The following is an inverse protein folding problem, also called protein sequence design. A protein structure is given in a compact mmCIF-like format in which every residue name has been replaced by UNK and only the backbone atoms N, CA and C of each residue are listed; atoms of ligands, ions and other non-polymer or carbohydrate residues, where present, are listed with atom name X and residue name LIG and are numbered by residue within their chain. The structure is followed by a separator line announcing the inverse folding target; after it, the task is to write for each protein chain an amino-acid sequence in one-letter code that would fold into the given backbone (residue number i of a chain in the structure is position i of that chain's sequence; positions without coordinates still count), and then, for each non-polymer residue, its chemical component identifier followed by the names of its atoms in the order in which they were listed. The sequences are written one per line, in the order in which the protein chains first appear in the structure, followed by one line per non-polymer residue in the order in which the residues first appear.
data_IF_492231245617
#
_entry.id   IF_492231245617
#
_cell.length_a   1.000
_cell.length_b   1.000
_cell.length_c   1.000
_cell.angle_alpha   90.00
_cell.angle_beta   90.00
_cell.angle_gamma   90.00
#
_symmetry.space_group_name_H-M   'P 1'
#
loop_
_entity.id
_entity.type
_entity.pdbx_description
1 polymer ?
#
# COMPACT_ATOMS: atom_id res chain seq x y z
N UNK A 1 -56.36 -40.22 6.89
CA UNK A 1 -56.48 -39.90 5.48
C UNK A 1 -55.95 -38.87 5.16
N UNK A 2 -54.84 -38.00 5.87
CA UNK A 2 -54.19 -37.10 5.48
C UNK A 2 -52.52 -37.44 4.65
N UNK A 3 -52.28 -37.97 5.01
CA UNK A 3 -50.98 -39.21 4.65
C UNK A 3 -50.96 -38.76 2.96
N UNK A 4 -51.86 -39.60 2.41
CA UNK A 4 -52.11 -40.29 0.76
C UNK A 4 -52.23 -38.93 0.05
N UNK A 5 -53.01 -37.66 0.80
CA UNK A 5 -53.52 -36.58 -0.12
C UNK A 5 -51.92 -35.61 -0.06
N UNK A 6 -51.24 -36.14 1.15
CA UNK A 6 -49.73 -35.25 0.71
C UNK A 6 -48.95 -35.48 -0.14
N UNK A 7 -48.75 -37.02 -0.14
CA UNK A 7 -48.08 -37.70 -1.26
C UNK A 7 -48.22 -37.29 -3.00
N UNK A 8 -50.05 -37.58 -3.06
CA UNK A 8 -50.29 -37.29 -4.27
C UNK A 8 -50.41 -36.12 -4.89
N UNK A 9 -49.99 -34.78 -3.88
CA UNK A 9 -49.61 -33.07 -4.35
C UNK A 9 -48.07 -33.24 -4.46
N UNK A 10 -46.89 -34.17 -3.66
CA UNK A 10 -45.87 -34.22 -3.83
C UNK A 10 -45.56 -34.56 -5.50
N UNK A 11 -46.27 -35.69 -5.87
CA UNK A 11 -46.31 -36.39 -6.91
C UNK A 11 -46.59 -35.42 -7.97
N UNK A 12 -47.91 -34.25 -8.16
CA UNK A 12 -48.25 -33.85 -8.71
C UNK A 12 -47.19 -32.39 -9.12
N UNK A 13 -46.70 -32.34 -7.96
CA UNK A 13 -45.48 -30.81 -7.95
C UNK A 13 -44.26 -31.88 -8.84
N UNK A 14 -43.76 -32.45 -8.39
CA UNK A 14 -42.81 -33.24 -9.07
C UNK A 14 -42.85 -33.61 -10.42
N UNK A 15 -44.11 -33.80 -11.38
CA UNK A 15 -44.77 -34.39 -12.54
C UNK A 15 -44.56 -33.04 -13.14
N UNK A 16 -45.23 -31.85 -12.57
CA UNK A 16 -44.90 -30.80 -13.12
C UNK A 16 -43.45 -30.03 -13.32
N UNK A 17 -42.89 -30.13 -12.06
CA UNK A 17 -41.66 -29.56 -12.46
C UNK A 17 -40.70 -30.19 -13.85
N UNK A 18 -41.30 -31.87 -13.15
CA UNK A 18 -40.38 -32.84 -14.43
C UNK A 18 -40.57 -32.68 -16.12
N UNK A 19 -41.83 -32.02 -16.30
CA UNK A 19 -42.60 -32.00 -17.51
C UNK A 19 -42.34 -30.55 -18.27
N UNK A 20 -41.74 -29.19 -17.02
CA UNK A 20 -41.51 -28.03 -17.74
C UNK A 20 -39.89 -28.00 -18.42
N UNK A 21 -39.44 -28.43 -18.94
CA UNK A 21 -38.31 -28.27 -19.98
C UNK A 21 -37.23 -27.28 -18.99
N UNK A 22 -36.42 -27.91 -18.64
CA UNK A 22 -35.10 -26.18 -18.18
C UNK A 22 -34.98 -25.89 -19.47
N UNK A 23 -35.72 -24.64 -19.56
CA UNK A 23 -34.70 -23.73 -20.01
C UNK A 23 -33.39 -23.26 -20.57
N UNK A 24 -32.73 -24.44 -21.42
CA UNK A 24 -31.18 -24.16 -21.08
C UNK A 24 -30.79 -22.83 -21.75
N UNK A 25 -30.43 -22.29 -21.08
CA UNK A 25 -29.37 -21.19 -21.08
C UNK A 25 -29.12 -20.87 -22.82
N UNK A 26 -29.12 -19.60 -23.64
CA UNK A 26 -28.96 -20.04 -24.56
C UNK A 26 -27.06 -19.80 -24.97
N UNK A 27 -26.71 -20.92 -25.91
CA UNK A 27 -25.40 -20.92 -26.22
C UNK A 27 -24.42 -19.99 -25.74
N UNK A 28 -24.95 -18.50 -25.93
CA UNK A 28 -24.19 -17.43 -26.09
C UNK A 28 -24.48 -16.96 -24.67
N UNK A 29 -24.57 -17.27 -23.91
CA UNK A 29 -25.26 -16.90 -22.12
C UNK A 29 -23.84 -16.35 -21.61
N UNK A 30 -23.24 -17.21 -21.54
CA UNK A 30 -22.17 -17.28 -20.99
C UNK A 30 -20.91 -16.94 -21.80
N UNK A 31 -21.06 -16.51 -22.99
CA UNK A 31 -19.98 -15.88 -23.48
C UNK A 31 -20.35 -14.37 -23.93
N UNK A 32 -21.77 -14.19 -23.06
CA UNK A 32 -22.39 -12.60 -23.43
C UNK A 32 -22.06 -12.00 -22.47
N UNK A 33 -21.74 -12.92 -21.38
CA UNK A 33 -21.99 -12.38 -19.72
C UNK A 33 -20.44 -11.98 -20.10
N UNK A 34 -19.16 -13.05 -20.26
CA UNK A 34 -18.30 -12.88 -20.28
C UNK A 34 -17.53 -11.51 -20.69
N UNK A 35 -18.17 -10.98 -21.72
CA UNK A 35 -17.84 -9.99 -22.72
C UNK A 35 -18.11 -8.83 -21.91
N UNK A 36 -19.60 -8.57 -21.28
CA UNK A 36 -19.88 -7.27 -20.38
C UNK A 36 -18.73 -7.96 -19.02
N UNK A 37 -18.73 -8.73 -18.25
CA UNK A 37 -17.88 -8.44 -17.42
C UNK A 37 -16.73 -8.68 -17.70
N UNK A 38 -15.52 -8.94 -18.90
CA UNK A 38 -14.37 -8.23 -19.28
C UNK A 38 -14.22 -6.68 -19.75
N UNK A 39 -15.00 -6.60 -20.21
CA UNK A 39 -15.29 -4.76 -20.08
C UNK A 39 -15.09 -3.90 -18.91
N UNK A 40 -16.22 -4.60 -18.38
CA UNK A 40 -15.46 -3.93 -16.48
C UNK A 40 -14.38 -4.17 -15.61
N UNK A 41 -13.92 -5.39 -16.16
CA UNK A 41 -12.29 -5.79 -15.56
C UNK A 41 -11.56 -5.20 -16.33
N UNK A 42 -12.16 -3.41 -16.06
CA UNK A 42 -10.73 -2.79 -16.07
C UNK A 42 -9.23 -3.01 -15.16
N UNK A 43 -8.78 -3.63 -16.00
CA UNK A 43 -7.55 -4.79 -14.99
C UNK A 43 -6.84 -3.29 -14.41
N UNK A 44 -6.86 -3.41 -12.87
CA UNK A 44 -6.88 -2.24 -12.13
C UNK A 44 -4.84 -2.49 -12.27
N UNK A 45 -4.19 -1.23 -13.63
CA UNK A 45 -3.44 -1.61 -13.96
C UNK A 45 -2.31 -0.98 -12.45
N UNK A 46 -1.80 -1.60 -12.04
CA UNK A 46 -0.96 -1.43 -10.26
C UNK A 46 0.15 -0.58 -10.67
N UNK A 47 -0.50 1.33 -10.60
CA UNK A 47 0.25 2.29 -10.45
C UNK A 47 1.17 1.99 -9.50
N UNK A 48 2.63 2.48 -9.40
CA UNK A 48 3.58 2.72 -8.56
C UNK A 48 3.01 3.81 -7.91
N UNK A 49 2.54 3.66 -6.27
CA UNK A 49 2.10 4.65 -5.80
C UNK A 49 3.21 5.80 -5.15
N UNK A 50 4.46 5.39 -5.36
CA UNK A 50 5.58 6.00 -5.40
C UNK A 50 6.12 6.12 -6.85
N UNK A 51 6.83 7.19 -7.49
CA UNK A 51 7.51 6.61 -8.90
C UNK A 51 9.21 6.36 -8.12
N UNK A 52 10.32 5.73 -9.23
CA UNK A 52 11.23 5.30 -8.81
C UNK A 52 12.03 6.67 -8.18
N UNK A 53 11.33 7.52 -8.72
CA UNK A 53 12.27 9.10 -8.11
C UNK A 53 12.20 9.48 -7.15
N UNK A 54 10.43 9.22 -6.54
CA UNK A 54 10.61 8.86 -5.21
C UNK A 54 11.14 8.28 -4.43
N UNK A 55 11.76 7.01 -4.63
CA UNK A 55 12.18 5.92 -3.56
C UNK A 55 13.86 7.13 -3.88
N UNK A 56 14.47 7.59 -4.73
CA UNK A 56 15.73 8.18 -4.71
C UNK A 56 15.62 9.45 -4.07
N UNK A 57 14.97 10.10 -3.91
CA UNK A 57 14.56 11.42 -3.02
C UNK A 57 14.63 11.02 -1.76
N UNK A 58 13.87 9.90 -1.03
CA UNK A 58 13.72 9.31 0.00
C UNK A 58 15.28 8.71 0.77
N UNK A 59 16.21 8.16 -0.11
CA UNK A 59 17.36 7.79 -0.04
C UNK A 59 18.07 8.98 0.05
N UNK A 60 18.20 9.56 -0.49
CA UNK A 60 18.90 11.12 -0.98
C UNK A 60 18.87 12.10 0.64
N UNK A 61 17.49 12.53 0.51
CA UNK A 61 17.16 12.98 2.22
C UNK A 61 17.74 12.23 3.27
N UNK A 62 17.74 10.76 3.31
CA UNK A 62 18.20 10.10 4.40
C UNK A 62 19.59 10.31 4.63
N UNK A 63 20.56 10.00 3.65
CA UNK A 63 21.58 9.97 3.75
C UNK A 63 22.34 11.70 3.99
N UNK A 64 21.66 12.44 3.32
CA UNK A 64 21.85 14.13 4.41
C UNK A 64 21.64 13.49 5.31
N UNK A 65 20.58 13.39 6.01
CA UNK A 65 19.93 13.93 7.08
C UNK A 65 21.21 13.50 7.99
N UNK A 66 21.65 11.68 7.62
CA UNK A 66 22.57 11.36 8.14
C UNK A 66 24.12 12.12 8.24
N UNK A 67 24.87 12.74 7.60
CA UNK A 67 25.72 13.37 7.35
C UNK A 67 25.73 14.40 8.15
N UNK A 68 24.59 14.95 7.98
CA UNK A 68 24.36 16.45 8.66
C UNK A 68 24.54 15.99 10.25
N UNK A 69 23.86 14.61 10.99
CA UNK A 69 23.97 14.55 12.17
C UNK A 69 25.34 14.02 12.56
N UNK A 70 26.30 13.79 11.73
CA UNK A 70 27.46 13.40 12.05
C UNK A 70 28.66 14.47 12.01
N UNK A 71 28.14 15.79 11.04
CA UNK A 71 28.71 16.85 10.83
C UNK A 71 28.35 17.73 12.15
N UNK A 72 27.07 17.25 13.12
CA UNK A 72 26.95 18.44 14.32
C UNK A 72 27.74 18.05 15.64
N UNK A 73 27.62 16.25 15.37
CA UNK A 73 28.24 15.30 16.62
C UNK A 73 30.17 15.84 16.52
N UNK A 74 30.62 16.09 15.42
CA UNK A 74 31.89 16.09 15.00
C UNK A 74 31.90 17.35 15.42
N UNK A 75 32.50 17.96 16.64
CA UNK A 75 32.54 19.24 17.20
C UNK A 75 33.84 19.72 16.16
N UNK A 76 34.54 19.39 15.53
CA UNK A 76 35.74 20.11 14.77
C UNK A 76 35.22 19.78 12.97
N UNK A 77 34.96 20.92 12.10
CA UNK A 77 34.85 20.23 10.69
C UNK A 77 36.39 20.17 10.34
N UNK A 78 36.18 18.76 10.08
CA UNK A 78 36.86 18.04 8.87
C UNK A 78 37.04 18.62 7.61
N UNK A 79 38.19 18.94 7.18
CA UNK A 79 38.22 19.93 5.95
C UNK A 79 37.63 19.42 4.82
N UNK A 80 37.24 18.26 4.38
CA UNK A 80 36.25 17.67 3.49
C UNK A 80 35.21 18.92 3.56
N UNK A 81 33.99 19.18 4.59
CA UNK A 81 32.94 19.60 4.84
C UNK A 81 33.16 21.39 5.00
N UNK A 82 34.19 22.09 5.10
CA UNK A 82 34.40 23.35 4.70
C UNK A 82 33.74 24.28 3.49
N UNK A 83 33.75 23.21 2.20
CA UNK A 83 33.66 23.40 1.16
C UNK A 83 31.53 23.43 0.89
N UNK A 84 30.97 22.86 2.14
CA UNK A 84 30.02 22.93 1.74
C UNK A 84 29.47 24.08 3.11
N UNK A 85 29.11 25.46 2.36
CA UNK A 85 28.74 26.28 3.57
C UNK A 85 27.22 26.55 4.11
N UNK A 86 27.24 25.26 4.82
CA UNK A 86 25.81 25.54 5.53
C UNK A 86 25.22 26.57 6.15
N UNK A 87 26.35 28.19 6.58
CA UNK A 87 25.84 29.10 6.81
C UNK A 87 24.23 29.77 6.51
N UNK A 88 23.62 29.57 5.62
CA UNK A 88 22.96 30.13 4.84
C UNK A 88 21.74 29.28 5.34
N UNK A 89 21.86 28.08 5.11
CA UNK A 89 20.18 27.29 5.75
C UNK A 89 20.31 26.95 7.28
N UNK A 90 21.34 27.48 8.13
CA UNK A 90 21.56 27.45 9.43
C UNK A 90 20.57 28.68 9.36
N UNK A 91 20.15 29.92 9.04
CA UNK A 91 19.79 30.72 9.64
C UNK A 91 18.36 31.46 8.99
N UNK A 92 17.67 30.09 9.36
CA UNK A 92 16.25 30.30 8.83
C UNK A 92 15.22 30.10 10.10
N UNK A 93 14.13 30.84 10.28
CA UNK A 93 13.64 30.40 11.65
C UNK A 93 12.74 29.28 12.45
N UNK A 94 12.95 28.57 11.33
CA UNK A 94 12.90 26.93 11.32
C UNK A 94 14.14 26.42 12.37
N UNK A 95 15.30 26.68 11.83
CA UNK A 95 17.00 25.68 12.43
C UNK A 95 16.54 26.58 13.75
N UNK A 96 15.99 28.22 13.81
CA UNK A 96 15.97 28.95 15.43
C UNK A 96 14.88 28.03 16.64
N UNK A 97 14.02 27.69 15.90
CA UNK A 97 13.07 26.89 16.59
C UNK A 97 13.72 25.47 17.69
N UNK A 98 13.94 24.92 16.01
CA UNK A 98 14.74 23.85 16.20
C UNK A 98 16.07 23.17 17.12
N UNK A 99 17.01 24.67 17.68
CA UNK A 99 18.02 24.66 18.26
C UNK A 99 17.59 25.05 19.86
N UNK A 100 16.89 25.96 19.89
CA UNK A 100 15.64 26.37 21.28
C UNK A 100 15.67 25.36 22.32
N UNK A 101 14.99 23.84 21.00
CA UNK A 101 14.87 22.74 21.85
C UNK A 101 15.93 21.99 21.92
N UNK A 102 16.22 22.06 23.50
CA UNK A 102 17.49 21.45 24.52
C UNK A 102 16.81 19.73 24.54
N UNK A 103 17.08 19.06 23.61
CA UNK A 103 16.99 17.56 23.76
C UNK A 103 17.95 16.90 24.19
N UNK A 104 17.72 16.31 24.80
CA UNK A 104 18.53 15.10 25.29
C UNK A 104 19.66 14.34 24.32
N UNK A 105 20.74 13.66 24.21
CA UNK A 105 21.27 13.41 23.18
C UNK A 105 20.30 12.16 22.58
N UNK A 106 20.51 11.11 23.79
CA UNK A 106 19.63 10.22 23.94
C UNK A 106 18.37 9.90 23.04
N UNK A 107 17.22 11.16 23.00
CA UNK A 107 16.29 11.72 22.45
C UNK A 107 16.23 11.83 21.18
N UNK A 108 17.15 12.52 20.93
CA UNK A 108 17.88 12.84 19.04
C UNK A 108 17.98 11.66 18.45
N UNK A 109 19.25 10.36 19.01
CA UNK A 109 19.33 9.65 18.43
C UNK A 109 18.20 8.90 17.95
N UNK A 110 17.09 8.28 19.53
CA UNK A 110 16.07 7.40 19.19
C UNK A 110 15.40 8.28 18.03
N UNK A 111 14.70 9.73 18.25
CA UNK A 111 13.91 10.21 16.80
C UNK A 111 14.55 9.76 15.65
N UNK A 112 15.59 9.85 15.26
CA UNK A 112 16.44 9.64 14.03
C UNK A 112 15.92 8.03 13.92
N UNK A 113 16.62 7.29 14.74
CA UNK A 113 16.39 5.65 14.37
C UNK A 113 15.00 5.43 14.22
N UNK A 114 14.00 5.88 14.66
CA UNK A 114 12.57 5.94 14.76
C UNK A 114 11.61 6.81 13.14
N UNK A 115 12.70 7.41 13.03
CA UNK A 115 12.04 7.91 11.71
C UNK A 115 12.78 6.97 10.58
N UNK A 116 14.09 6.68 10.58
CA UNK A 116 14.90 5.81 9.63
C UNK A 116 13.94 4.23 9.74
N UNK A 117 13.35 3.49 10.81
CA UNK A 117 12.43 2.65 10.98
C UNK A 117 11.08 3.13 9.79
N UNK A 118 10.20 4.23 10.56
CA UNK A 118 9.06 4.09 9.81
C UNK A 118 9.05 4.14 8.09
N UNK A 119 10.38 5.01 7.92
CA UNK A 119 10.59 5.20 6.24
C UNK A 119 10.95 3.40 5.45
N UNK A 120 11.37 2.69 6.32
CA UNK A 120 11.48 1.23 5.92
C UNK A 120 10.23 0.00 6.46
N UNK A 121 9.83 0.52 7.08
CA UNK A 121 7.87 -0.34 7.18
C UNK A 121 6.80 0.29 6.47
N UNK A 122 6.88 1.36 5.36
CA UNK A 122 6.10 1.88 4.76
C UNK A 122 6.14 0.94 3.26
N UNK A 123 7.91 0.32 2.71
CA UNK A 123 7.95 -0.65 1.44
C UNK A 123 7.86 -1.86 1.71
N UNK A 124 7.90 -2.07 3.26
CA UNK A 124 7.81 -3.40 3.57
C UNK A 124 5.92 -4.21 3.51
N UNK A 125 5.09 -2.98 4.28
CA UNK A 125 3.90 -3.02 4.21
C UNK A 125 2.82 -2.74 2.96
N UNK A 126 3.62 -1.82 2.09
CA UNK A 126 3.27 -2.46 0.48
C UNK A 126 3.70 -3.71 -0.15
N UNK A 127 4.64 -4.27 0.07
CA UNK A 127 5.28 -5.28 -0.55
C UNK A 127 4.36 -6.56 -0.09
N UNK A 128 3.94 -6.40 1.67
CA UNK A 128 3.30 -7.81 1.99
C UNK A 128 1.70 -7.54 1.09
N UNK A 129 0.85 -6.34 1.31
CA UNK A 129 -0.20 -6.36 0.37
C UNK A 129 -0.64 -6.63 -1.16
N UNK A 130 0.87 -6.04 -2.04
CA UNK A 130 0.82 -6.14 -2.94
C UNK A 130 1.03 -7.78 -3.74
N UNK A 131 1.90 -8.51 -2.35
CA UNK A 131 1.85 -10.24 -2.49
C UNK A 131 0.66 -10.72 -2.32
N UNK A 132 -0.06 -10.73 -1.59
CA UNK A 132 -1.75 -11.01 -1.75
C UNK A 132 -2.62 -10.20 -2.15
N UNK A 133 -2.48 -9.70 -3.05
CA UNK A 133 -3.31 -9.38 -4.08
C UNK A 133 -3.12 -10.49 -5.41
N UNK A 134 -1.62 -10.83 -5.72
CA UNK A 134 -1.11 -11.25 -6.52
C UNK A 134 -1.70 -12.73 -6.72
N UNK A 135 -1.65 -13.72 -5.34
CA UNK A 135 -2.25 -14.61 -4.85
C UNK A 135 -3.69 -14.84 -5.12
N UNK A 136 -4.85 -14.20 -5.63
CA UNK A 136 -6.05 -14.46 -5.56
C UNK A 136 -6.56 -14.24 -7.20
N UNK A 137 -5.88 -14.50 -8.12
CA UNK A 137 -5.62 -14.55 -9.44
C UNK A 137 -5.69 -16.05 -9.98
#
# INVERSE_FOLDING_TARGET
MKENADEFLENLVKKTMKSSPLEAPPSDFTSNIMARINVKSTTTVYQPLISKMGWMLILTTGIAYVVYLYVISAGEPNDWFKAVDFSTVSNNEIMNFFSELKLARITTYAMVVCGLMLCAQVPILKYFITKRQQGSY
#
